data_IF_574605806963
#
_entry.id   IF_574605806963
#
_cell.length_a   1.000
_cell.length_b   1.000
_cell.length_c   1.000
_cell.angle_alpha   90.00
_cell.angle_beta   90.00
_cell.angle_gamma   90.00
#
_symmetry.space_group_name_H-M   'P 1'
#
loop_
_entity.id
_entity.type
_entity.pdbx_description
1 polymer ?
#
# COMPACT_ATOMS: atom_id res chain seq x y z
N UNK A 1 -8.03 -3.62 6.35
CA UNK A 1 -7.17 -4.40 5.51
C UNK A 1 -7.25 -3.97 4.14
N UNK A 2 -8.29 -3.85 3.11
CA UNK A 2 -7.97 -3.67 1.41
C UNK A 2 -7.47 -2.35 1.50
N UNK A 3 -8.46 -1.39 2.21
CA UNK A 3 -7.62 0.10 2.13
C UNK A 3 -6.44 -0.12 2.76
N UNK A 4 -5.82 -0.29 4.08
CA UNK A 4 -4.80 0.33 4.14
C UNK A 4 -3.72 -0.34 2.87
N UNK A 5 -4.27 -1.65 2.44
CA UNK A 5 -3.41 -2.30 1.13
C UNK A 5 -2.98 -1.21 0.00
N UNK A 6 -4.30 -0.63 -0.23
CA UNK A 6 -4.18 0.64 -1.28
C UNK A 6 -3.49 1.58 -1.45
N UNK A 7 -4.07 1.48 0.12
CA UNK A 7 -3.11 3.28 0.33
C UNK A 7 -1.74 2.71 0.38
N UNK A 8 -1.06 2.04 0.93
CA UNK A 8 -0.02 1.19 0.70
C UNK A 8 1.06 0.99 -0.48
N UNK A 9 0.20 0.39 -1.39
CA UNK A 9 0.24 0.65 -3.02
C UNK A 9 0.83 2.32 -3.40
N UNK A 10 -0.20 3.31 -2.59
CA UNK A 10 -0.04 4.76 -2.84
C UNK A 10 1.60 5.10 -2.45
N UNK A 11 2.60 5.56 -3.15
CA UNK A 11 4.07 5.64 -2.96
C UNK A 11 4.23 6.85 -2.55
N UNK A 12 4.17 7.43 -1.05
CA UNK A 12 4.77 8.94 -0.56
C UNK A 12 6.22 8.90 -1.03
N UNK A 13 7.11 8.85 -1.81
CA UNK A 13 8.43 8.89 -2.39
C UNK A 13 9.44 8.77 -1.40
N UNK A 14 8.68 7.65 0.24
CA UNK A 14 9.51 6.92 0.54
C UNK A 14 10.49 5.69 0.03
N UNK A 15 11.28 5.49 0.20
CA UNK A 15 12.42 4.14 0.18
C UNK A 15 11.41 3.09 0.83
N UNK A 16 10.60 2.17 -0.14
CA UNK A 16 10.22 1.03 0.44
C UNK A 16 11.40 -0.04 0.01
N UNK A 17 11.56 -0.94 0.45
CA UNK A 17 12.27 -2.28 0.18
C UNK A 17 11.27 -3.09 -0.47
N UNK A 18 10.47 -3.00 -0.72
CA UNK A 18 8.64 -3.72 -1.48
C UNK A 18 9.09 -3.29 -2.81
N UNK A 19 9.51 -1.84 -3.17
CA UNK A 19 9.49 -1.64 -4.83
C UNK A 19 10.30 -2.81 -5.70
N UNK A 20 11.46 -3.71 -5.08
CA UNK A 20 12.02 -4.44 -5.51
C UNK A 20 11.63 -6.09 -5.18
N UNK A 21 10.44 -6.48 -4.25
CA UNK A 21 9.94 -7.32 -4.54
C UNK A 21 9.76 -8.02 -5.54
N UNK A 22 9.32 -7.47 -6.80
CA UNK A 22 9.01 -8.76 -7.94
C UNK A 22 9.96 -8.38 -9.06
N UNK A 23 11.47 -8.02 -8.47
CA UNK A 23 12.53 -8.32 -9.44
C UNK A 23 13.10 -9.54 -9.43
N UNK A 24 13.08 -10.04 -10.49
CA UNK A 24 14.40 -11.48 -10.60
C UNK A 24 15.26 -10.74 -11.57
N UNK A 25 16.47 -11.83 -10.80
CA UNK A 25 17.49 -11.53 -11.30
C UNK A 25 17.96 -12.91 -12.06
N UNK A 26 18.65 -13.00 -13.06
CA UNK A 26 19.74 -14.23 -13.64
C UNK A 26 20.69 -14.54 -12.87
N UNK A 27 20.55 -15.44 -11.99
CA UNK A 27 21.64 -15.98 -11.26
C UNK A 27 22.08 -17.43 -12.05
N UNK A 28 23.03 -17.42 -12.55
CA UNK A 28 23.84 -18.38 -13.37
C UNK A 28 23.06 -19.38 -14.62
N UNK A 29 21.90 -18.82 -15.13
CA UNK A 29 21.13 -18.93 -15.26
C UNK A 29 19.48 -19.24 -15.05
N UNK A 30 19.37 -19.09 -13.85
CA UNK A 30 18.02 -18.78 -13.02
C UNK A 30 17.83 -17.69 -12.92
N UNK A 31 16.23 -17.63 -13.08
CA UNK A 31 16.04 -16.35 -12.73
C UNK A 31 15.40 -16.63 -11.39
N UNK A 32 15.90 -15.67 -10.50
CA UNK A 32 16.24 -15.90 -8.91
C UNK A 32 14.95 -14.75 -7.97
N UNK A 33 14.77 -14.46 -7.24
CA UNK A 33 14.33 -13.05 -6.83
C UNK A 33 15.24 -12.30 -5.86
N UNK A 34 15.42 -11.20 -5.71
CA UNK A 34 16.56 -10.23 -6.10
C UNK A 34 17.06 -10.45 -4.33
N UNK A 35 16.03 -10.97 -3.11
CA UNK A 35 16.21 -11.17 -1.98
C UNK A 35 17.28 -12.37 -1.60
N UNK A 36 17.27 -13.22 -2.49
CA UNK A 36 17.70 -14.18 -2.27
C UNK A 36 19.76 -13.99 -3.02
N UNK A 37 19.47 -12.94 -3.59
CA UNK A 37 21.05 -13.05 -4.07
C UNK A 37 21.40 -11.22 -3.51
N UNK A 38 20.99 -10.85 -2.69
CA UNK A 38 21.54 -9.62 -2.15
C UNK A 38 20.66 -9.05 -1.10
N UNK A 39 21.04 -8.66 -0.04
CA UNK A 39 20.62 -7.65 1.17
C UNK A 39 20.00 -6.43 0.54
N UNK A 40 18.96 -6.44 0.76
CA UNK A 40 18.05 -5.18 0.59
C UNK A 40 17.36 -4.57 1.81
N UNK A 41 18.38 -3.28 1.76
CA UNK A 41 17.67 -2.42 3.25
C UNK A 41 17.23 -0.68 2.52
N UNK A 42 16.75 -0.31 3.32
CA UNK A 42 16.07 1.40 3.26
C UNK A 42 17.07 1.88 4.44
N UNK A 43 18.50 2.72 4.68
CA UNK A 43 19.13 2.99 5.50
C UNK A 43 18.37 4.66 6.20
N UNK A 44 17.50 4.99 4.83
CA UNK A 44 17.01 6.47 4.87
C UNK A 44 15.69 6.53 3.95
N UNK A 45 15.06 7.31 4.34
CA UNK A 45 13.71 7.64 3.70
C UNK A 45 13.79 7.62 1.93
N UNK A 46 14.99 7.70 1.30
CA UNK A 46 15.45 8.32 0.01
C UNK A 46 16.34 7.23 -0.82
N UNK A 47 16.33 6.47 -0.26
CA UNK A 47 17.96 5.47 -0.44
C UNK A 47 17.50 4.14 -0.25
N UNK A 48 17.83 3.26 -1.23
CA UNK A 48 17.81 1.61 -1.14
C UNK A 48 18.51 1.46 -1.19
N UNK A 49 19.37 0.39 -0.65
CA UNK A 49 21.17 -0.17 -0.34
C UNK A 49 20.90 -1.27 -0.98
N UNK A 50 21.21 -2.01 -2.07
CA UNK A 50 21.48 -3.39 -2.15
C UNK A 50 23.14 -3.91 -2.02
N UNK A 51 23.43 -4.47 -1.24
CA UNK A 51 24.53 -5.56 -1.18
C UNK A 51 24.48 -6.90 -1.45
N UNK A 52 25.43 -6.95 -2.97
CA UNK A 52 24.98 -8.50 -3.63
C UNK A 52 25.87 -9.04 -2.44
N UNK A 53 25.91 -10.71 -2.17
CA UNK A 53 26.32 -11.44 -1.59
C UNK A 53 27.47 -11.95 -2.30
N UNK A 54 27.71 -11.82 -3.90
CA UNK A 54 28.86 -12.24 -4.96
C UNK A 54 29.03 -10.72 -5.57
N UNK A 55 29.97 -10.81 -5.69
CA UNK A 55 30.74 -9.50 -6.50
C UNK A 55 29.74 -10.05 -7.95
N UNK A 56 30.22 -11.24 -8.80
CA UNK A 56 29.83 -11.08 -9.99
C UNK A 56 28.19 -10.99 -10.79
N UNK A 57 27.44 -10.62 -8.88
CA UNK A 57 26.25 -10.31 -9.39
C UNK A 57 25.47 -9.00 -9.11
N UNK A 58 26.95 -8.27 -9.47
CA UNK A 58 26.09 -6.28 -9.38
C UNK A 58 26.17 -6.27 -10.88
N UNK A 59 26.51 -6.64 -12.12
CA UNK A 59 26.16 -6.45 -13.24
C UNK A 59 24.24 -6.90 -13.44
N UNK A 60 24.45 -8.39 -13.17
CA UNK A 60 22.85 -8.84 -13.30
C UNK A 60 21.79 -8.10 -12.51
N UNK A 61 21.88 -7.93 -11.06
CA UNK A 61 21.41 -7.20 -10.53
C UNK A 61 20.82 -5.80 -11.28
N UNK A 62 21.76 -5.00 -11.43
CA UNK A 62 21.69 -3.78 -12.16
C UNK A 62 20.74 -3.24 -13.87
N UNK A 63 21.02 -4.53 -14.63
CA UNK A 63 20.41 -5.00 -15.66
C UNK A 63 18.59 -5.34 -15.56
N UNK A 64 18.94 -5.88 -14.28
CA UNK A 64 17.28 -6.47 -13.61
C UNK A 64 16.38 -5.63 -13.35
N UNK A 65 17.36 -4.23 -12.55
CA UNK A 65 16.53 -3.11 -12.15
C UNK A 65 16.16 -1.79 -13.05
N UNK A 66 17.36 -1.74 -14.43
CA UNK A 66 16.98 -1.20 -15.40
C UNK A 66 15.80 -1.68 -16.09
N UNK A 67 15.91 -2.85 -16.15
CA UNK A 67 14.23 -3.68 -17.10
C UNK A 67 13.22 -3.70 -16.69
N UNK A 68 13.24 -2.89 -15.38
CA UNK A 68 12.18 -3.29 -14.34
C UNK A 68 11.71 -1.87 -14.43
N UNK A 69 10.15 -1.45 -14.41
CA UNK A 69 9.46 -0.48 -14.47
C UNK A 69 9.51 0.54 -13.15
N UNK A 70 10.59 -0.15 -12.23
CA UNK A 70 10.97 0.74 -10.96
C UNK A 70 10.92 2.12 -11.25
N UNK A 71 11.56 2.52 -12.28
CA UNK A 71 12.25 4.22 -12.65
C UNK A 71 13.00 4.57 -12.36
N UNK A 72 13.86 3.98 -11.16
CA UNK A 72 14.89 4.25 -10.59
C UNK A 72 16.08 3.89 -11.17
N UNK A 73 17.53 5.07 -11.34
CA UNK A 73 18.70 4.36 -12.10
C UNK A 73 19.24 3.65 -10.98
N UNK A 74 19.96 2.36 -11.18
CA UNK A 74 20.76 2.04 -9.92
C UNK A 74 22.40 2.83 -10.25
N UNK A 75 22.90 3.33 -9.39
CA UNK A 75 24.42 3.78 -8.67
C UNK A 75 25.28 2.71 -8.40
N UNK A 76 26.03 2.29 -8.64
CA UNK A 76 27.11 1.17 -8.46
C UNK A 76 28.26 1.87 -7.75
N UNK A 77 28.92 1.47 -6.87
CA UNK A 77 29.96 2.02 -6.12
C UNK A 77 30.80 0.84 -5.96
N UNK A 78 30.84 -0.55 -6.46
CA UNK A 78 31.71 -1.59 -6.22
C UNK A 78 31.64 -2.56 -4.83
N UNK A 79 30.85 -2.15 -4.09
CA UNK A 79 30.51 -2.12 -2.94
C UNK A 79 29.05 -2.46 -2.48
N UNK A 80 28.51 -1.80 -3.12
CA UNK A 80 26.89 -2.08 -3.00
C UNK A 80 26.06 -1.39 -4.40
N UNK A 81 24.90 -1.13 -4.61
CA UNK A 81 24.21 -0.54 -5.19
C UNK A 81 23.25 -0.06 -4.63
N UNK A 82 23.13 1.58 -4.73
CA UNK A 82 22.55 2.92 -4.16
C UNK A 82 21.12 2.94 -5.45
N UNK A 83 19.66 2.80 -5.02
CA UNK A 83 19.01 3.50 -5.65
C UNK A 83 18.41 4.69 -5.08
N UNK A 84 18.62 6.04 -5.16
CA UNK A 84 18.22 7.06 -4.84
C UNK A 84 16.80 7.45 -5.76
N UNK A 85 15.79 7.53 -4.73
CA UNK A 85 14.25 7.84 -4.85
C UNK A 85 14.47 9.54 -4.86
N UNK A 86 13.80 9.94 -6.30
CA UNK A 86 13.88 11.80 -6.20
C UNK A 86 12.65 12.06 -5.47
N UNK A 87 12.96 12.92 -4.47
CA UNK A 87 11.98 13.67 -4.24
C UNK A 87 10.63 13.83 -5.26
N UNK A 88 9.18 13.86 -4.08
CA UNK A 88 8.21 14.15 -4.72
C UNK A 88 7.76 15.49 -5.07
N UNK A 89 7.31 16.10 -6.37
CA UNK A 89 7.44 17.62 -6.39
C UNK A 89 5.71 17.68 -5.82
N UNK A 90 5.79 18.76 -5.45
CA UNK A 90 4.53 19.30 -4.63
C UNK A 90 3.48 19.28 -5.52
N UNK A 91 3.55 19.53 -6.95
CA UNK A 91 2.26 19.12 -7.83
C UNK A 91 1.76 17.43 -7.76
N UNK A 92 2.71 16.50 -7.70
CA UNK A 92 2.75 14.82 -7.58
C UNK A 92 2.35 14.56 -5.70
N UNK A 93 2.49 15.64 -5.12
CA UNK A 93 2.05 15.27 -3.65
C UNK A 93 0.49 15.23 -3.66
N UNK A 94 0.28 16.37 -4.34
CA UNK A 94 -1.25 17.04 -4.37
C UNK A 94 -2.10 16.23 -5.24
N UNK A 95 -1.60 14.96 -6.27
CA UNK A 95 -1.99 14.87 -6.97
C UNK A 95 -2.08 12.92 -6.13
N UNK A 96 -1.00 12.85 -5.16
CA UNK A 96 -1.12 11.58 -4.71
C UNK A 96 -2.31 11.82 -3.20
N UNK A 97 -2.27 12.76 -2.90
CA UNK A 97 -3.25 13.02 -2.04
C UNK A 97 -4.47 13.10 -2.73
N UNK A 98 -4.72 13.41 -3.74
CA UNK A 98 -6.42 13.72 -4.10
C UNK A 98 -6.83 11.76 -4.20
N UNK A 99 -5.80 10.84 -5.34
CA UNK A 99 -5.76 9.67 -5.37
C UNK A 99 -6.07 9.09 -3.79
N UNK A 100 -5.58 9.12 -2.85
CA UNK A 100 -6.04 8.67 -1.60
C UNK A 100 -7.13 9.51 -1.11
N UNK A 101 -7.53 10.83 -1.52
CA UNK A 101 -9.11 10.71 -0.78
C UNK A 101 -9.96 10.06 -1.73
N UNK A 102 -9.83 9.67 -2.72
CA UNK A 102 -10.25 8.91 -3.54
C UNK A 102 -10.85 7.80 -3.13
N UNK A 103 -9.86 6.77 -3.33
CA UNK A 103 -9.94 5.06 -2.31
C UNK A 103 -10.75 5.29 -0.85
N UNK A 104 -10.29 6.65 -0.02
CA UNK A 104 -11.10 6.69 1.28
C UNK A 104 -12.32 6.86 1.01
N UNK A 105 -13.24 7.25 0.34
CA UNK A 105 -14.17 7.98 -0.31
C UNK A 105 -15.24 6.64 -1.07
N UNK A 106 -14.44 5.52 -1.59
CA UNK A 106 -14.78 4.61 -2.25
C UNK A 106 -14.96 3.31 -1.30
N UNK A 107 -14.13 3.55 0.15
CA UNK A 107 -14.26 2.66 0.98
C UNK A 107 -15.17 3.05 1.90
N UNK A 108 -15.77 4.15 2.22
CA UNK A 108 -17.10 4.78 2.97
C UNK A 108 -18.25 4.42 1.92
N UNK A 109 -18.08 4.40 1.11
CA UNK A 109 -19.33 3.95 0.24
C UNK A 109 -19.29 2.43 0.19
N UNK A 110 -18.66 1.93 0.52
CA UNK A 110 -18.62 0.29 0.34
C UNK A 110 -18.91 -0.17 1.73
N UNK A 111 -19.02 1.07 2.99
CA UNK A 111 -19.09 0.84 4.33
C UNK A 111 -20.88 0.90 4.32
N UNK A 112 -20.86 2.15 3.48
CA UNK A 112 -22.28 2.44 3.37
C UNK A 112 -23.71 1.39 3.03
N UNK A 113 -22.95 0.66 2.01
CA UNK A 113 -24.11 -0.40 0.99
C UNK A 113 -23.67 -1.27 1.62
N UNK A 114 -23.01 -1.40 2.31
CA UNK A 114 -23.48 -3.13 3.58
C UNK A 114 -23.91 -3.17 4.79
N UNK A 115 -23.83 -1.65 4.73
CA UNK A 115 -24.72 -1.30 6.40
C UNK A 115 -26.07 -1.44 5.56
N UNK A 116 -26.69 -0.81 4.58
CA UNK A 116 -27.87 -1.05 4.05
C UNK A 116 -27.99 -1.93 3.49
N UNK A 117 -27.80 -3.30 3.14
CA UNK A 117 -27.86 -4.64 2.22
C UNK A 117 -28.38 -5.13 3.70
N UNK A 118 -27.60 -5.01 5.31
CA UNK A 118 -27.75 -5.76 6.26
C UNK A 118 -29.27 -5.45 6.64
N UNK A 119 -29.31 -4.23 6.97
CA UNK A 119 -30.62 -3.29 7.32
C UNK A 119 -31.76 -3.85 6.60
N UNK A 120 -31.60 -3.98 5.19
CA UNK A 120 -32.47 -4.82 4.76
C UNK A 120 -33.09 -6.15 4.92
N UNK A 121 -31.67 -6.70 4.59
CA UNK A 121 -32.03 -8.39 5.32
C UNK A 121 -32.95 -8.47 6.56
N UNK A 122 -32.45 -7.96 7.92
CA UNK A 122 -32.86 -7.57 8.81
C UNK A 122 -34.84 -6.87 9.26
N UNK A 123 -34.90 -6.24 7.99
CA UNK A 123 -36.08 -6.01 8.14
C UNK A 123 -37.06 -7.11 7.14
N UNK A 124 -36.34 -7.61 6.45
CA UNK A 124 -37.15 -9.14 5.60
C UNK A 124 -36.93 -10.15 6.31
N UNK A 125 -36.75 -10.25 7.84
CA UNK A 125 -36.39 -10.97 9.02
C UNK A 125 -37.22 -10.72 9.69
N UNK A 126 -37.84 -10.07 9.98
CA UNK A 126 -39.73 -9.69 10.88
C UNK A 126 -40.35 -10.20 9.72
N UNK A 127 -40.64 -10.52 8.46
CA UNK A 127 -41.35 -10.44 8.04
C UNK A 127 -41.52 -12.50 8.24
N UNK A 128 -40.46 -12.64 8.61
CA UNK A 128 -40.38 -14.53 8.77
C UNK A 128 -39.78 -14.77 10.20
N UNK A 129 -40.19 -13.65 11.09
CA UNK A 129 -40.77 -13.79 12.24
C UNK A 129 -39.80 -13.44 13.28
N UNK A 130 -38.76 -12.72 12.85
CA UNK A 130 -37.55 -11.93 13.84
C UNK A 130 -38.51 -10.47 14.56
N UNK A 131 -38.00 -10.62 15.59
CA UNK A 131 -38.90 -9.88 16.84
C UNK A 131 -38.58 -8.69 16.22
N UNK A 132 -39.09 -7.41 16.65
CA UNK A 132 -39.39 -5.85 16.02
C UNK A 132 -37.64 -5.50 16.99
N UNK A 133 -38.09 -5.86 18.08
CA UNK A 133 -37.10 -5.37 19.37
C UNK A 133 -35.29 -5.76 19.04
N UNK A 134 -35.51 -7.40 18.88
CA UNK A 134 -34.01 -7.88 18.57
C UNK A 134 -33.76 -6.92 16.87
N UNK A 135 -34.36 -6.94 15.86
CA UNK A 135 -34.37 -5.96 14.76
C UNK A 135 -33.53 -4.80 15.26
N UNK A 136 -34.63 -3.77 15.74
CA UNK A 136 -33.79 -2.45 16.63
C UNK A 136 -32.70 -2.44 17.32
N UNK A 137 -32.28 -3.69 17.91
CA UNK A 137 -30.93 -3.20 18.61
C UNK A 137 -30.24 -4.25 17.38
N UNK A 138 -30.30 -4.96 16.52
CA UNK A 138 -29.21 -5.13 15.42
C UNK A 138 -28.84 -4.24 14.78
N UNK A 139 -29.98 -2.64 14.39
CA UNK A 139 -29.84 -1.78 13.39
C UNK A 139 -29.20 -0.77 14.74
N UNK A 140 -29.13 -0.72 15.52
CA UNK A 140 -28.37 0.10 16.50
C UNK A 140 -26.98 -0.55 16.35
N UNK A 141 -26.54 -2.04 16.27
CA UNK A 141 -25.17 -2.14 16.48
C UNK A 141 -24.59 -2.39 15.15
N UNK A 142 -25.32 -2.56 14.26
CA UNK A 142 -25.12 -1.70 12.91
C UNK A 142 -23.99 -0.69 12.52
N UNK A 143 -25.23 0.63 12.92
CA UNK A 143 -24.65 1.87 12.83
C UNK A 143 -23.48 1.94 14.13
N UNK A 144 -23.26 1.73 15.13
CA UNK A 144 -21.79 1.85 16.14
C UNK A 144 -20.88 1.21 15.06
N UNK A 145 -21.24 -0.10 14.33
CA UNK A 145 -20.14 -0.35 13.86
C UNK A 145 -19.91 0.24 12.26
N UNK A 146 -20.43 0.88 11.60
CA UNK A 146 -20.80 1.66 10.71
C UNK A 146 -19.86 2.95 11.07
N UNK A 147 -19.88 3.73 12.08
CA UNK A 147 -19.49 5.19 12.38
C UNK A 147 -18.13 4.58 12.62
N UNK A 148 -17.90 3.49 13.47
CA UNK A 148 -16.38 2.82 13.96
C UNK A 148 -15.49 3.04 12.64
N UNK A 149 -15.91 2.15 11.81
CA UNK A 149 -15.21 1.99 10.28
C UNK A 149 -14.83 2.81 9.94
N UNK A 150 -15.95 4.23 9.87
CA UNK A 150 -15.99 5.54 8.92
C UNK A 150 -15.09 6.39 9.24
N UNK A 151 -15.07 6.22 10.89
CA UNK A 151 -13.77 6.88 11.61
C UNK A 151 -12.64 6.27 11.43
N UNK A 152 -12.23 4.81 11.35
CA UNK A 152 -11.23 4.17 10.93
C UNK A 152 -10.40 4.55 9.95
N UNK A 153 -11.65 4.63 8.50
CA UNK A 153 -10.94 5.06 7.62
C UNK A 153 -10.55 6.49 7.02
N UNK A 154 -10.77 7.57 8.31
CA UNK A 154 -10.75 8.67 8.46
C UNK A 154 -9.14 8.69 9.11
N UNK A 155 -8.82 7.96 9.59
CA UNK A 155 -7.65 7.95 10.66
C UNK A 155 -6.41 7.72 9.84
N UNK A 156 -7.04 6.31 8.87
CA UNK A 156 -5.85 5.56 8.30
C UNK A 156 -5.46 6.68 6.99
N UNK A 157 -6.67 7.31 6.33
CA UNK A 157 -6.66 8.78 5.34
C UNK A 157 -5.57 9.93 5.81
N UNK A 158 -5.79 10.41 7.03
CA UNK A 158 -5.00 11.52 7.83
C UNK A 158 -3.74 10.95 8.12
N UNK A 159 -3.47 9.78 8.45
CA UNK A 159 -2.14 9.57 8.72
C UNK A 159 -1.27 9.33 6.95
N UNK A 160 -1.83 8.84 5.99
CA UNK A 160 -1.56 8.86 4.88
C UNK A 160 -0.96 10.37 4.38
N UNK A 161 -2.22 11.17 4.58
CA UNK A 161 -1.59 12.51 3.65
C UNK A 161 -0.69 13.04 4.30
N UNK A 162 -0.50 13.14 5.67
CA UNK A 162 0.43 13.47 6.58
C UNK A 162 2.05 12.67 6.30
N UNK A 163 1.68 11.43 5.75
CA UNK A 163 3.15 11.28 5.32
C UNK A 163 3.45 11.49 3.75
N UNK A 164 2.70 11.76 3.43
CA UNK A 164 2.67 12.15 1.76
C UNK A 164 3.04 13.36 1.66
N UNK A 165 2.64 14.58 3.00
CA UNK A 165 3.08 16.26 2.94
C UNK A 165 4.65 16.38 3.88
N UNK A 166 4.94 15.11 4.53
CA UNK A 166 6.15 15.38 5.42
C UNK A 166 7.60 14.96 4.98
N UNK A 167 7.44 14.15 3.23
CA UNK A 167 8.73 13.97 2.66
C UNK A 167 9.26 15.00 2.34
#
# INVERSE_FOLDING_TARGET
>A
MYLEETLAHIRAGKANVKILDGIRVDSYGSMVPLNQVAAVVAPDPRTITIKPWDKSMFRPIEKAIMDSNVGITPENNGEIIRLGIPPLTEERRKQLAKQCKGEAEQAKVSIRNTRREIIEKLKKGIKDGLSEDLEKDAEGDMQKMHDKFVKKVDEVLAAKEKEIMTV
#
